data_IF_196472627046
#
_entry.id   IF_196472627046
#
_cell.length_a   1.000
_cell.length_b   1.000
_cell.length_c   1.000
_cell.angle_alpha   90.00
_cell.angle_beta   90.00
_cell.angle_gamma   90.00
#
_symmetry.space_group_name_H-M   'P 1'
#
loop_
_entity.id
_entity.type
_entity.pdbx_description
1 polymer ?
#
# COMPACT_ATOMS: atom_id res chain seq x y z
N UNK A 1 -6.51 -8.74 -6.25
CA UNK A 1 -6.69 -9.84 -5.43
C UNK A 1 -8.17 -8.42 -4.77
N UNK A 2 -9.33 -8.54 -4.48
CA UNK A 2 -10.18 -7.57 -3.56
C UNK A 2 -10.26 -7.64 -2.39
N UNK A 3 -10.82 -6.64 -1.74
CA UNK A 3 -11.18 -7.48 -0.33
C UNK A 3 -11.47 -8.38 0.51
N UNK A 4 -12.62 -9.08 -0.73
CA UNK A 4 -13.53 -10.10 -0.43
C UNK A 4 -12.58 -11.31 -0.57
N UNK A 5 -11.63 -11.52 -1.37
CA UNK A 5 -10.75 -12.61 -2.04
C UNK A 5 -9.80 -12.54 -0.74
N UNK A 6 -9.25 -11.12 -0.77
CA UNK A 6 -8.38 -11.35 0.91
C UNK A 6 -9.21 -11.70 1.84
N UNK A 7 -10.50 -11.75 2.47
CA UNK A 7 -10.46 -11.86 3.48
C UNK A 7 -10.46 -13.46 3.46
N UNK A 8 -10.71 -14.25 2.37
CA UNK A 8 -11.29 -15.41 2.19
C UNK A 8 -9.58 -16.25 2.17
N UNK A 9 -9.01 -15.14 1.84
CA UNK A 9 -7.17 -15.71 2.26
C UNK A 9 -7.25 -16.04 3.52
N UNK A 10 -7.65 -14.76 4.50
CA UNK A 10 -6.97 -14.63 5.38
C UNK A 10 -7.98 -15.98 6.11
N UNK A 11 -9.01 -16.08 6.25
CA UNK A 11 -9.74 -17.32 6.11
C UNK A 11 -8.95 -18.62 6.35
N UNK A 12 -8.67 -18.92 5.21
CA UNK A 12 -7.97 -20.05 5.03
C UNK A 12 -6.41 -20.20 5.77
N UNK A 13 -5.82 -19.05 5.83
CA UNK A 13 -4.76 -19.07 6.55
C UNK A 13 -4.79 -19.30 8.14
N UNK A 14 -5.63 -18.48 8.50
CA UNK A 14 -6.52 -19.16 10.16
C UNK A 14 -6.67 -20.43 10.17
N UNK A 15 -7.45 -20.91 9.28
CA UNK A 15 -7.61 -22.78 9.55
C UNK A 15 -6.41 -23.61 9.45
N UNK A 16 -5.34 -23.16 8.76
CA UNK A 16 -4.31 -24.08 9.03
C UNK A 16 -3.76 -23.76 10.71
N UNK A 17 -3.99 -22.90 11.59
CA UNK A 17 -3.63 -22.52 12.39
C UNK A 17 -4.49 -22.60 13.42
N UNK A 18 -5.45 -23.54 12.85
CA UNK A 18 -6.74 -23.95 13.78
C UNK A 18 -7.34 -22.81 14.57
N UNK A 19 -7.37 -21.75 13.94
CA UNK A 19 -8.03 -20.62 14.12
C UNK A 19 -9.49 -20.40 13.18
N UNK A 20 -10.61 -20.26 13.94
CA UNK A 20 -11.85 -20.13 12.74
C UNK A 20 -12.43 -18.73 13.66
N UNK A 21 -12.52 -18.33 12.82
CA UNK A 21 -13.74 -17.13 12.49
C UNK A 21 -14.40 -17.10 11.47
N UNK A 22 -16.03 -16.47 11.53
CA UNK A 22 -16.68 -16.25 10.49
C UNK A 22 -16.11 -15.15 9.55
N UNK A 23 -16.12 -14.97 8.44
CA UNK A 23 -15.98 -14.17 7.99
C UNK A 23 -16.51 -12.46 7.83
N UNK A 24 -17.68 -12.50 8.99
CA UNK A 24 -18.02 -11.16 9.20
C UNK A 24 -17.22 -10.68 10.18
N UNK A 25 -16.72 -11.78 11.09
CA UNK A 25 -15.93 -11.37 12.33
C UNK A 25 -14.70 -11.00 11.58
N UNK A 26 -13.52 -11.12 10.71
CA UNK A 26 -12.66 -11.07 10.31
C UNK A 26 -12.74 -9.62 9.60
N UNK A 27 -14.25 -9.47 9.01
CA UNK A 27 -14.32 -8.09 8.06
C UNK A 27 -14.02 -7.17 8.99
N UNK A 28 -15.02 -7.48 10.28
CA UNK A 28 -15.45 -6.25 11.33
C UNK A 28 -13.74 -5.86 11.97
N UNK A 29 -12.92 -7.09 12.14
CA UNK A 29 -11.60 -6.45 12.41
C UNK A 29 -10.87 -6.03 11.50
N UNK A 30 -10.67 -6.09 10.18
CA UNK A 30 -9.89 -5.92 9.23
C UNK A 30 -10.01 -4.59 8.86
N UNK A 31 -11.14 -4.19 8.77
CA UNK A 31 -11.32 -2.62 8.14
C UNK A 31 -11.07 -1.79 8.89
N UNK A 32 -11.60 -1.66 10.64
CA UNK A 32 -10.32 -0.63 11.26
C UNK A 32 -9.30 -0.83 11.65
N UNK A 33 -8.66 -1.87 11.31
CA UNK A 33 -7.02 -1.98 10.96
C UNK A 33 -6.97 -1.13 9.83
N UNK A 34 -7.52 -1.57 9.00
CA UNK A 34 -6.46 -0.47 7.53
C UNK A 34 -7.20 1.23 7.71
N UNK A 35 -8.12 1.59 8.46
CA UNK A 35 -8.49 2.61 9.23
C UNK A 35 -7.61 2.98 9.98
N UNK A 36 -7.01 2.74 10.68
CA UNK A 36 -5.84 3.05 12.10
C UNK A 36 -4.74 3.37 10.89
N UNK A 37 -4.26 2.57 10.00
CA UNK A 37 -3.08 3.16 9.23
C UNK A 37 -3.30 3.90 8.45
N UNK A 38 -4.51 4.02 7.88
CA UNK A 38 -4.23 5.61 6.91
C UNK A 38 -4.74 6.59 7.82
N UNK A 39 -5.22 6.65 9.03
CA UNK A 39 -5.49 7.84 9.97
C UNK A 39 -4.47 7.82 10.44
N UNK A 40 -3.22 7.19 10.71
CA UNK A 40 -2.17 7.52 11.13
C UNK A 40 -1.26 8.09 9.95
N UNK A 41 -0.92 7.73 8.97
CA UNK A 41 -0.56 8.38 7.65
C UNK A 41 -1.16 9.88 7.66
N UNK A 42 -2.09 10.00 7.61
CA UNK A 42 -2.92 11.73 7.28
C UNK A 42 -2.40 12.09 8.68
N UNK A 43 -1.89 12.01 9.83
CA UNK A 43 -0.91 12.58 10.21
C UNK A 43 0.58 12.68 10.01
N UNK A 44 0.83 12.11 9.30
CA UNK A 44 2.32 12.24 8.54
C UNK A 44 3.69 10.91 9.77
N UNK A 45 2.32 10.51 10.35
CA UNK A 45 3.35 9.65 11.46
C UNK A 45 3.22 8.21 9.84
N UNK A 46 4.56 7.33 10.56
CA UNK A 46 4.86 6.14 9.96
C UNK A 46 3.86 5.35 11.02
N UNK A 47 3.87 4.23 9.84
CA UNK A 47 3.22 3.12 10.65
C UNK A 47 4.44 1.79 10.35
N UNK A 48 5.15 1.28 11.50
CA UNK A 48 6.00 -0.30 10.86
C UNK A 48 5.14 -1.00 11.73
N UNK A 49 5.07 -1.95 10.96
CA UNK A 49 4.85 -3.86 11.08
C UNK A 49 5.81 -4.30 11.13
N UNK A 50 6.30 -4.76 12.20
CA UNK A 50 6.55 -6.07 12.28
C UNK A 50 6.42 -7.26 11.64
N UNK A 51 8.27 -7.13 10.71
CA UNK A 51 8.28 -8.37 10.07
C UNK A 51 7.38 -8.40 8.59
N UNK A 52 6.88 -7.45 8.25
CA UNK A 52 6.00 -6.53 7.00
C UNK A 52 6.71 -5.57 6.46
N UNK A 53 6.73 -4.82 7.16
CA UNK A 53 7.22 -3.51 6.60
C UNK A 53 6.70 -2.16 7.41
N UNK A 54 6.83 -1.01 6.38
CA UNK A 54 6.65 0.33 7.18
C UNK A 54 6.16 1.15 5.73
N UNK A 55 4.92 1.86 6.53
CA UNK A 55 4.41 2.94 5.44
C UNK A 55 4.74 3.94 5.78
N UNK A 56 4.55 4.45 5.03
CA UNK A 56 4.62 6.53 5.37
C UNK A 56 4.20 6.82 4.09
N UNK A 57 4.61 8.24 4.59
CA UNK A 57 3.29 9.22 3.67
C UNK A 57 4.84 9.84 3.02
N UNK A 58 4.92 9.82 2.06
CA UNK A 58 5.73 10.75 1.05
C UNK A 58 5.21 12.21 0.32
N UNK A 59 5.65 13.32 0.41
CA UNK A 59 5.28 14.60 0.40
C UNK A 59 5.75 15.26 -1.09
N UNK A 60 4.98 15.01 -2.27
CA UNK A 60 5.49 15.50 -3.00
C UNK A 60 5.23 16.75 -3.36
N UNK A 61 6.14 17.67 -3.91
CA UNK A 61 6.16 19.11 -4.58
C UNK A 61 5.85 19.24 -5.73
N UNK A 62 4.52 20.08 -6.18
CA UNK A 62 3.94 19.96 -7.58
C UNK A 62 4.90 20.76 -8.29
N UNK A 63 4.94 20.95 -9.87
CA UNK A 63 5.89 21.33 -10.21
C UNK A 63 5.22 21.73 -11.81
N UNK A 64 5.74 22.83 -12.48
CA UNK A 64 5.09 23.87 -13.82
C UNK A 64 4.91 22.57 -14.70
N UNK A 65 3.83 22.91 -14.93
CA UNK A 65 3.10 22.29 -16.65
C UNK A 65 2.52 23.30 -17.34
N UNK A 66 2.12 22.62 -18.88
CA UNK A 66 1.33 23.52 -19.75
C UNK A 66 0.05 22.78 -19.56
N UNK A 67 -1.10 23.64 -19.59
CA UNK A 67 -2.21 23.46 -19.64
C UNK A 67 -2.75 23.91 -21.18
N UNK A 68 -2.79 22.78 -21.39
CA UNK A 68 -3.35 22.88 -22.81
C UNK A 68 -4.76 23.14 -23.04
N UNK A 69 -5.77 22.93 -22.19
CA UNK A 69 -6.78 23.49 -22.52
C UNK A 69 -7.06 25.19 -21.88
N UNK A 70 -6.05 25.59 -20.53
CA UNK A 70 -6.12 27.00 -20.47
C UNK A 70 -4.85 27.63 -21.17
N UNK A 71 -4.12 26.90 -21.88
CA UNK A 71 -3.02 27.73 -22.67
C UNK A 71 -2.07 28.57 -21.87
N UNK A 72 -2.65 27.94 -20.58
CA UNK A 72 -0.86 28.70 -19.53
C UNK A 72 -0.35 27.58 -19.21
N UNK A 73 0.51 28.16 -18.80
CA UNK A 73 1.73 27.44 -17.48
C UNK A 73 1.36 27.53 -15.83
N UNK A 74 0.66 26.23 -15.46
CA UNK A 74 0.19 26.48 -14.06
C UNK A 74 0.82 25.58 -13.29
N UNK A 75 1.18 25.80 -12.02
CA UNK A 75 1.51 24.44 -11.10
C UNK A 75 0.69 23.70 -10.80
N UNK A 76 1.34 22.06 -11.07
CA UNK A 76 0.36 21.10 -9.99
C UNK A 76 0.59 20.88 -8.57
N UNK A 77 -0.48 20.80 -7.91
CA UNK A 77 -0.60 21.28 -6.86
C UNK A 77 0.44 19.88 -5.74
N UNK A 78 0.38 20.82 -4.41
CA UNK A 78 1.53 19.74 -4.08
C UNK A 78 0.55 18.31 -3.59
N UNK A 79 1.25 16.98 -3.16
CA UNK A 79 0.49 15.88 -3.51
C UNK A 79 1.28 15.02 -2.16
N UNK A 80 0.29 13.93 -1.23
CA UNK A 80 0.70 13.31 -0.79
C UNK A 80 0.49 11.69 -1.00
N UNK A 81 1.74 11.14 -0.72
CA UNK A 81 1.33 9.71 -1.09
C UNK A 81 2.33 8.65 -0.29
N UNK A 82 1.35 7.85 -0.57
CA UNK A 82 1.25 6.62 0.67
C UNK A 82 2.59 5.89 0.19
N UNK A 83 3.85 5.43 0.91
CA UNK A 83 4.96 5.09 0.29
C UNK A 83 5.36 3.59 1.02
N UNK A 84 4.99 2.47 0.76
CA UNK A 84 5.56 1.16 1.47
C UNK A 84 6.46 0.69 1.13
N UNK A 85 7.43 0.27 2.40
CA UNK A 85 8.90 0.07 2.22
C UNK A 85 8.82 -1.93 2.54
N UNK A 86 8.65 -2.79 2.12
CA UNK A 86 9.04 -3.82 2.33
C UNK A 86 9.59 -4.47 3.52
N UNK A 87 9.94 -5.42 4.62
CA UNK A 87 10.89 -5.40 5.63
C UNK A 87 12.03 -6.15 4.31
N UNK A 88 12.67 -6.33 4.99
CA UNK A 88 14.21 -6.63 4.41
C UNK A 88 14.17 -8.29 4.48
N UNK A 89 13.21 -8.95 4.98
CA UNK A 89 13.35 -10.21 4.79
C UNK A 89 12.01 -10.79 3.66
N UNK A 90 11.66 -9.88 3.14
CA UNK A 90 10.79 -10.29 1.88
C UNK A 90 11.37 -10.08 0.60
N UNK A 91 11.75 -10.93 -0.10
CA UNK A 91 12.79 -10.41 -1.16
C UNK A 91 11.90 -11.10 -2.50
N UNK A 92 11.42 -10.48 -3.07
CA UNK A 92 10.54 -10.07 -4.52
C UNK A 92 11.31 -10.44 -5.93
N UNK A 93 12.31 -11.48 -5.91
CA UNK A 93 13.03 -12.20 -6.94
C UNK A 93 11.97 -11.99 -8.17
N UNK A 94 12.58 -11.25 -9.57
CA UNK A 94 11.88 -11.21 -10.36
C UNK A 94 12.63 -12.68 -11.12
N UNK A 95 11.64 -13.07 -11.34
CA UNK A 95 11.91 -14.17 -12.27
C UNK A 95 11.70 -14.37 -13.57
N UNK A 96 12.66 -14.78 -14.57
CA UNK A 96 12.37 -14.64 -15.85
C UNK A 96 11.02 -15.04 -16.50
N UNK A 97 10.79 -13.86 -17.40
CA UNK A 97 9.34 -14.16 -17.88
C UNK A 97 8.44 -12.55 -16.64
N UNK A 98 8.99 -12.94 -15.39
CA UNK A 98 8.28 -11.74 -14.55
C UNK A 98 7.97 -10.42 -14.75
N UNK A 99 9.16 -9.52 -14.84
CA UNK A 99 9.70 -9.05 -14.94
C UNK A 99 8.56 -7.59 -14.11
N UNK A 100 8.84 -7.46 -14.12
CA UNK A 100 9.18 -6.53 -14.19
C UNK A 100 8.48 -5.50 -13.47
N UNK A 101 8.48 -5.80 -13.57
CA UNK A 101 8.66 -5.11 -13.18
C UNK A 101 8.81 -4.95 -12.67
N UNK A 102 8.77 -4.11 -12.53
CA UNK A 102 8.34 -3.81 -11.84
C UNK A 102 8.94 -3.14 -11.41
N UNK A 103 8.83 -3.06 -11.17
CA UNK A 103 8.74 -2.76 -10.94
C UNK A 103 8.39 -2.13 -9.72
N UNK A 104 8.64 -2.15 -10.41
CA UNK A 104 7.80 -1.64 -9.33
C UNK A 104 7.99 -1.47 -9.27
N UNK A 105 8.33 -1.37 -9.13
CA UNK A 105 8.07 -1.36 -8.67
C UNK A 105 8.23 -0.44 -7.76
N UNK A 106 8.92 -0.20 -8.46
CA UNK A 106 9.35 0.24 -8.27
C UNK A 106 9.40 1.05 -8.32
N UNK A 107 9.42 0.88 -8.38
CA UNK A 107 9.50 1.17 -8.20
C UNK A 107 9.65 1.99 -7.78
N UNK A 108 9.36 1.42 -8.23
CA UNK A 108 9.93 2.04 -7.61
C UNK A 108 10.13 1.91 -6.89
N UNK A 109 10.46 1.74 -6.91
CA UNK A 109 11.31 1.70 -6.11
C UNK A 109 11.44 1.87 -5.41
N UNK A 110 12.08 1.44 -5.18
CA UNK A 110 12.16 1.80 -4.65
C UNK A 110 12.40 2.21 -4.84
#
# INVERSE_FOLDING_TARGET
>A
MNKKQFIDALSAKLEQQNIRYPKWELMSIIEPAFEVIMETLAHDEEVHINKFGRFSMKHKKGSPYYNINTKRKEIAPDKKIVQFTPHKGFHFDDTPGASASGSNLEDNEE
#
